data_IF_524651894204
#
_entry.id   IF_524651894204
#
_cell.length_a   1.000
_cell.length_b   1.000
_cell.length_c   1.000
_cell.angle_alpha   90.00
_cell.angle_beta   90.00
_cell.angle_gamma   90.00
#
_symmetry.space_group_name_H-M   'P 1'
#
loop_
_entity.id
_entity.type
_entity.pdbx_description
1 polymer ?
#
# COMPACT_ATOMS: atom_id res chain seq x y z
N UNK A 1 13.26 -5.17 13.01
CA UNK A 1 13.21 -3.58 12.67
C UNK A 1 11.93 -3.70 11.77
N UNK A 2 10.64 -3.69 12.81
CA UNK A 2 9.04 -3.82 11.43
C UNK A 2 9.36 -1.88 11.29
N UNK A 3 8.94 -1.67 10.59
CA UNK A 3 8.39 -0.14 9.98
C UNK A 3 7.16 -0.02 9.65
N UNK A 4 6.32 0.53 10.81
CA UNK A 4 4.34 1.04 10.75
C UNK A 4 4.73 2.15 9.43
N UNK A 5 3.91 2.39 8.78
CA UNK A 5 3.20 2.87 7.91
C UNK A 5 2.07 3.34 7.89
N UNK A 6 1.54 4.43 8.14
CA UNK A 6 -0.23 4.40 8.20
C UNK A 6 -0.43 6.00 7.64
N UNK A 7 -1.47 5.92 6.45
CA UNK A 7 -2.07 6.87 5.78
C UNK A 7 -3.62 7.21 6.19
N UNK A 8 -3.96 7.77 7.25
CA UNK A 8 -4.94 8.26 8.01
C UNK A 8 -5.85 9.23 6.93
N UNK A 9 -7.11 9.23 7.30
CA UNK A 9 -7.89 10.16 5.43
C UNK A 9 -8.03 10.00 4.21
N UNK A 10 -7.51 8.67 3.92
CA UNK A 10 -7.30 8.16 2.16
C UNK A 10 -9.24 8.84 1.76
N UNK A 11 -8.71 9.09 0.35
CA UNK A 11 -10.08 9.53 -0.38
C UNK A 11 -9.73 8.80 -1.31
N UNK A 12 -10.21 7.28 -0.61
CA UNK A 12 -11.08 6.41 -1.18
C UNK A 12 -11.80 5.31 -0.20
N UNK A 13 -12.71 4.64 -0.65
CA UNK A 13 -13.04 3.63 -0.18
C UNK A 13 -12.65 2.67 0.38
N UNK A 14 -12.74 2.28 1.66
CA UNK A 14 -11.84 0.74 2.39
C UNK A 14 -11.60 -0.34 1.61
N UNK A 15 -12.82 -0.47 1.12
CA UNK A 15 -13.17 -1.89 0.49
C UNK A 15 -11.76 -1.67 -0.82
N UNK A 16 -11.90 -0.38 -1.43
CA UNK A 16 -11.29 -0.95 -3.14
C UNK A 16 -9.70 -1.01 -2.37
N UNK A 17 -8.97 -0.40 -1.25
CA UNK A 17 -7.83 -0.58 -0.68
C UNK A 17 -7.53 -1.92 -0.57
N UNK A 18 -8.55 -2.46 0.37
CA UNK A 18 -7.99 -4.01 0.76
C UNK A 18 -8.08 -4.94 -0.26
N UNK A 19 -8.29 -4.27 -1.35
CA UNK A 19 -8.40 -5.61 -2.98
C UNK A 19 -6.84 -5.33 -3.22
N UNK A 20 -6.40 -4.17 -2.83
CA UNK A 20 -4.40 -3.77 -3.29
C UNK A 20 -3.85 -4.50 -2.00
N UNK A 21 -4.40 -4.12 -1.22
CA UNK A 21 -3.24 -4.58 0.24
C UNK A 21 -2.91 -6.09 0.16
N UNK A 22 -4.14 -7.07 -0.26
CA UNK A 22 -4.23 -8.45 -0.20
C UNK A 22 -3.68 -9.26 -1.34
N UNK A 23 -3.07 -8.22 -2.11
CA UNK A 23 -2.22 -8.86 -2.92
C UNK A 23 -0.75 -8.21 -2.62
N UNK A 24 -0.53 -7.22 -2.07
CA UNK A 24 0.78 -7.20 -1.71
C UNK A 24 1.22 -8.18 -0.19
N UNK A 25 -0.07 -8.54 0.39
CA UNK A 25 0.24 -9.26 1.66
C UNK A 25 1.43 -10.53 1.45
N UNK A 26 2.54 -10.68 2.48
CA UNK A 26 3.37 -11.51 2.54
C UNK A 26 4.02 -11.96 1.20
N UNK A 27 3.95 -10.85 0.27
CA UNK A 27 5.17 -10.69 -0.80
C UNK A 27 6.40 -9.84 -0.27
N UNK A 28 7.25 -9.76 -0.80
CA UNK A 28 8.73 -8.99 -0.51
C UNK A 28 7.98 -8.01 -1.53
N UNK A 29 9.10 -6.84 -0.50
CA UNK A 29 8.95 -5.55 -0.35
C UNK A 29 9.35 -5.01 -2.41
N UNK A 30 10.33 -5.68 -3.05
CA UNK A 30 10.81 -5.39 -4.18
C UNK A 30 9.42 -6.02 -5.44
N UNK A 31 8.74 -7.59 -5.13
CA UNK A 31 7.64 -7.52 -6.02
C UNK A 31 6.70 -6.58 -5.06
N UNK A 32 5.96 -6.41 -4.35
CA UNK A 32 4.93 -5.18 -4.12
C UNK A 32 5.03 -3.83 -4.83
N UNK A 33 6.06 -3.64 -5.04
CA UNK A 33 6.27 -2.29 -5.33
C UNK A 33 6.17 -2.16 -7.06
N UNK A 34 6.78 -3.91 -7.68
CA UNK A 34 6.57 -4.10 -8.98
C UNK A 34 4.83 -4.33 -8.99
N UNK A 35 4.03 -4.61 -8.41
CA UNK A 35 2.54 -5.20 -8.49
C UNK A 35 2.08 -3.92 -8.03
N UNK A 36 2.11 -2.75 -7.14
CA UNK A 36 1.71 -1.69 -7.17
C UNK A 36 1.80 -0.95 -8.43
N UNK A 37 2.81 -1.04 -9.27
CA UNK A 37 3.61 -0.20 -10.25
C UNK A 37 2.62 -0.82 -11.80
N UNK A 38 2.35 -1.82 -11.72
CA UNK A 38 1.74 -2.24 -12.89
C UNK A 38 0.32 -2.35 -12.94
N UNK A 39 0.00 -2.32 -11.30
CA UNK A 39 -1.79 -2.18 -11.24
C UNK A 39 -2.29 -0.62 -11.37
N UNK A 40 -3.08 -0.48 -12.59
CA UNK A 40 -3.80 1.06 -12.57
C UNK A 40 -4.69 0.97 -12.09
N UNK A 41 -5.06 1.01 -10.83
CA UNK A 41 -5.91 1.31 -9.44
C UNK A 41 -5.55 2.35 -8.66
N UNK A 42 -6.26 3.50 -8.77
CA UNK A 42 -5.74 4.70 -7.80
C UNK A 42 -5.19 4.05 -6.17
N UNK A 43 -6.10 2.87 -5.90
CA UNK A 43 -5.84 2.50 -4.68
C UNK A 43 -4.34 2.27 -4.20
N UNK A 44 -3.38 1.65 -5.67
CA UNK A 44 -1.86 1.29 -5.72
C UNK A 44 -1.33 2.31 -5.69
N UNK A 45 -1.60 3.82 -6.16
CA UNK A 45 -0.94 4.70 -5.93
C UNK A 45 -1.03 5.15 -4.77
N UNK A 46 -2.43 5.23 -3.66
CA UNK A 46 -2.19 5.68 -2.38
C UNK A 46 -1.49 4.30 -1.40
N UNK A 47 -1.32 3.26 -1.79
CA UNK A 47 -0.61 2.21 -0.92
C UNK A 47 0.89 2.82 -1.00
N UNK A 48 1.37 2.70 -2.11
CA UNK A 48 2.90 3.44 -2.55
C UNK A 48 3.06 4.41 -2.00
N UNK A 49 1.96 5.53 -1.59
CA UNK A 49 2.70 6.65 -0.83
C UNK A 49 2.99 6.28 0.52
N UNK A 50 1.96 5.61 0.92
CA UNK A 50 1.55 5.27 2.36
C UNK A 50 2.90 4.79 3.21
N UNK A 51 4.07 3.52 2.66
CA UNK A 51 4.91 3.91 3.02
C UNK A 51 6.01 4.89 3.75
N UNK A 52 5.60 5.77 4.24
CA UNK A 52 5.76 6.50 5.07
C UNK A 52 6.36 6.46 6.17
N UNK A 53 7.85 6.02 6.31
CA UNK A 53 8.02 5.50 7.56
C UNK A 53 7.05 6.43 8.86
N UNK A 54 6.24 5.93 9.78
CA UNK A 54 5.99 6.53 11.05
C UNK A 54 7.16 5.84 12.43
N UNK A 55 8.13 6.49 12.50
CA UNK A 55 9.14 6.29 13.80
C UNK A 55 7.99 6.32 15.20
N UNK A 56 7.71 6.11 15.90
CA UNK A 56 7.18 6.30 16.97
C UNK A 56 7.70 4.99 17.88
#
# INVERSE_FOLDING_TARGET
METLAQHRHARSSAQKVRLVADLIRGKKVSQALDILTYTNKKAAVLVKKSSGICHC
#
